data_IF_893853926000
#
_entry.id   IF_893853926000
#
_cell.length_a   1.000
_cell.length_b   1.000
_cell.length_c   1.000
_cell.angle_alpha   90.00
_cell.angle_beta   90.00
_cell.angle_gamma   90.00
#
_symmetry.space_group_name_H-M   'P 1'
#
loop_
_entity.id
_entity.type
_entity.pdbx_description
1 polymer ?
#
# COMPACT_ATOMS: atom_id res chain seq x y z
N UNK A 1 -3.72 -16.09 4.57
CA UNK A 1 -4.41 -15.26 3.41
C UNK A 1 -5.93 -15.80 3.01
N UNK A 2 -6.60 -15.15 3.18
CA UNK A 2 -8.47 -15.22 3.05
C UNK A 2 -8.88 -16.40 1.47
N UNK A 3 -7.88 -15.50 0.54
CA UNK A 3 -7.80 -16.62 -1.29
C UNK A 3 -7.01 -17.74 -0.98
N UNK A 4 -8.03 -18.57 -1.48
CA UNK A 4 -6.79 -19.75 -1.32
C UNK A 4 -6.07 -20.21 -2.69
N UNK A 5 -7.11 -19.29 -3.98
CA UNK A 5 -6.15 -19.54 -5.24
C UNK A 5 -5.37 -18.43 -5.66
N UNK A 6 -5.12 -17.93 -4.49
CA UNK A 6 -4.12 -17.13 -4.74
C UNK A 6 -2.75 -17.29 -5.69
N UNK A 7 -2.36 -18.52 -5.68
CA UNK A 7 -1.09 -18.63 -6.62
C UNK A 7 -1.53 -19.17 -8.43
N UNK A 8 -3.23 -19.37 -8.42
CA UNK A 8 -3.83 -19.46 -9.71
C UNK A 8 -3.64 -18.24 -10.08
N UNK A 9 -4.24 -17.13 -9.02
CA UNK A 9 -4.65 -16.44 -9.27
C UNK A 9 -3.26 -14.80 -9.81
N UNK A 10 -2.00 -15.29 -9.04
CA UNK A 10 -0.76 -14.63 -9.45
C UNK A 10 -0.83 -14.94 -10.91
N UNK A 11 -0.38 -16.30 -11.09
CA UNK A 11 -0.13 -16.99 -13.01
C UNK A 11 -1.23 -16.39 -13.78
N UNK A 12 -2.28 -16.35 -13.52
CA UNK A 12 -3.01 -15.29 -14.46
C UNK A 12 -3.20 -14.31 -14.84
N UNK A 13 -2.64 -13.29 -13.81
CA UNK A 13 -2.55 -12.15 -14.03
C UNK A 13 -0.74 -11.22 -14.56
N UNK A 14 0.02 -12.68 -14.30
CA UNK A 14 1.62 -12.34 -14.67
C UNK A 14 1.29 -12.77 -16.45
N UNK A 15 0.60 -13.81 -16.78
CA UNK A 15 -0.03 -14.51 -18.16
C UNK A 15 -0.46 -12.89 -18.89
N UNK A 16 -1.48 -12.51 -18.37
CA UNK A 16 -2.38 -11.82 -19.07
C UNK A 16 -1.34 -10.15 -19.27
N UNK A 17 -0.63 -9.92 -18.10
CA UNK A 17 0.23 -9.01 -18.35
C UNK A 17 1.48 -8.98 -19.02
N UNK A 18 1.67 -9.60 -19.58
CA UNK A 18 2.75 -10.41 -20.57
C UNK A 18 4.16 -10.68 -20.10
N UNK A 19 3.77 -11.30 -18.45
CA UNK A 19 5.23 -10.85 -17.75
C UNK A 19 6.32 -11.57 -18.48
N UNK A 20 7.47 -11.41 -18.59
CA UNK A 20 8.55 -12.82 -19.14
C UNK A 20 8.71 -13.60 -18.36
N UNK A 21 8.70 -15.20 -18.86
CA UNK A 21 8.83 -16.09 -18.19
C UNK A 21 9.93 -16.56 -17.24
N UNK A 22 11.02 -15.77 -17.36
CA UNK A 22 12.61 -15.52 -16.63
C UNK A 22 12.30 -14.53 -15.44
N UNK A 23 11.11 -13.84 -15.42
CA UNK A 23 11.13 -12.39 -14.52
C UNK A 23 11.14 -13.50 -13.02
N UNK A 24 11.88 -12.88 -11.92
CA UNK A 24 11.75 -12.77 -10.60
C UNK A 24 10.36 -12.98 -9.93
N UNK A 25 9.50 -12.51 -10.65
CA UNK A 25 8.09 -12.46 -10.07
C UNK A 25 7.42 -13.74 -10.78
N UNK A 26 7.98 -14.38 -11.66
CA UNK A 26 7.23 -15.62 -11.70
C UNK A 26 7.31 -17.15 -10.84
N UNK A 27 8.87 -16.88 -10.10
CA UNK A 27 9.46 -17.52 -9.16
C UNK A 27 9.64 -17.29 -7.80
N UNK A 28 8.48 -16.62 -7.23
CA UNK A 28 8.43 -16.28 -6.16
C UNK A 28 6.84 -15.62 -5.68
N UNK A 29 6.55 -16.06 -4.36
CA UNK A 29 5.18 -15.43 -4.18
C UNK A 29 5.18 -14.00 -4.26
N UNK A 30 3.85 -13.92 -4.58
CA UNK A 30 3.87 -12.45 -4.90
C UNK A 30 3.73 -11.63 -6.07
N UNK A 31 3.43 -10.83 -6.12
CA UNK A 31 3.79 -9.44 -7.34
C UNK A 31 4.50 -8.52 -7.52
N UNK A 32 5.20 -8.47 -6.30
CA UNK A 32 5.75 -7.26 -5.88
C UNK A 32 7.27 -7.15 -7.13
N UNK A 33 7.01 -5.38 -7.18
CA UNK A 33 7.78 -5.46 -7.94
C UNK A 33 8.53 -3.65 -8.12
N UNK A 34 9.72 -3.46 -8.65
CA UNK A 34 10.46 -2.15 -8.58
C UNK A 34 11.45 -2.02 -9.50
N UNK A 35 11.23 -0.95 -10.23
CA UNK A 35 12.08 -0.05 -11.38
C UNK A 35 12.73 1.18 -10.86
N UNK A 36 13.55 1.45 -11.47
CA UNK A 36 14.41 2.81 -11.42
C UNK A 36 14.72 3.40 -12.83
N UNK A 37 14.39 4.65 -12.92
CA UNK A 37 14.08 5.39 -14.31
C UNK A 37 14.85 6.73 -13.70
N UNK A 38 15.93 7.06 -14.86
CA UNK A 38 16.26 8.25 -14.44
C UNK A 38 17.62 7.96 -14.68
N UNK A 39 18.73 9.42 -14.57
CA UNK A 39 20.03 8.75 -14.16
C UNK A 39 20.54 9.49 -13.29
N UNK A 40 21.59 9.19 -12.27
CA UNK A 40 21.72 9.77 -11.29
C UNK A 40 21.99 10.88 -10.83
N UNK A 41 20.94 11.67 -9.68
CA UNK A 41 20.27 12.80 -9.37
C UNK A 41 19.20 12.98 -10.01
N UNK A 42 18.40 12.47 -10.68
CA UNK A 42 16.93 12.30 -11.29
C UNK A 42 16.61 11.14 -11.24
N UNK A 43 16.83 9.86 -10.30
CA UNK A 43 16.27 8.76 -10.27
C UNK A 43 15.37 9.06 -9.92
N UNK A 44 14.18 8.30 -10.14
CA UNK A 44 12.20 8.08 -9.64
C UNK A 44 12.60 6.76 -9.68
N UNK A 45 12.58 5.91 -8.32
CA UNK A 45 11.77 4.94 -8.10
C UNK A 45 10.44 4.32 -7.78
N UNK A 46 10.03 3.40 -8.73
CA UNK A 46 8.34 2.46 -8.71
C UNK A 46 8.55 1.41 -7.85
N UNK A 47 8.16 1.55 -6.94
CA UNK A 47 8.18 0.19 -5.55
C UNK A 47 6.08 -0.13 -5.66
N UNK A 48 5.99 -1.53 -6.38
CA UNK A 48 4.74 -1.76 -6.17
C UNK A 48 4.87 -2.75 -5.08
N UNK A 49 3.54 -2.42 -4.00
CA UNK A 49 3.97 -3.17 -3.37
C UNK A 49 2.70 -4.75 -3.85
N UNK A 50 2.41 -6.09 -3.28
CA UNK A 50 1.81 -6.55 -3.15
C UNK A 50 1.09 -7.15 -2.08
N UNK A 51 -0.01 -5.80 -1.27
CA UNK A 51 -0.93 -6.37 -0.54
C UNK A 51 -1.82 -6.80 -0.32
N UNK A 52 -1.63 -8.27 -1.20
CA UNK A 52 -3.10 -9.11 -1.21
C UNK A 52 -2.73 -10.50 -0.99
N UNK A 53 -1.19 -10.62 -1.66
CA UNK A 53 -1.02 -12.33 -1.55
C UNK A 53 -0.49 -13.32 0.16
N UNK A 54 0.06 -11.99 1.01
CA UNK A 54 0.38 -12.31 2.26
C UNK A 54 -0.58 -11.57 3.40
N UNK A 55 -1.73 -10.93 3.17
CA UNK A 55 -2.32 -10.27 4.17
C UNK A 55 -2.76 -11.21 4.99
N UNK A 56 -3.19 -11.01 5.96
CA UNK A 56 -3.63 -12.08 7.15
C UNK A 56 -5.32 -11.47 7.21
N UNK A 57 -5.58 -11.82 7.70
CA UNK A 57 -7.68 -11.92 7.57
C UNK A 57 -7.77 -11.32 7.96
N UNK A 58 -8.81 -10.07 7.52
CA UNK A 58 -9.65 -8.75 8.26
C UNK A 58 -10.29 -9.15 9.36
N UNK A 59 -10.59 -8.62 10.23
CA UNK A 59 -11.54 -8.60 11.36
C UNK A 59 -12.80 -7.83 11.05
N UNK A 60 -14.04 -8.34 11.18
CA UNK A 60 -14.89 -7.70 10.29
C UNK A 60 -15.63 -6.69 11.58
N UNK A 61 -16.00 -5.66 11.33
CA UNK A 61 -16.84 -4.89 12.78
C UNK A 61 -18.05 -5.61 12.89
N UNK A 62 -18.35 -6.36 13.60
CA UNK A 62 -19.22 -7.23 14.29
C UNK A 62 -20.58 -6.02 14.73
N UNK A 63 -20.46 -4.59 15.24
CA UNK A 63 -21.51 -3.62 15.23
C UNK A 63 -20.83 -2.67 14.39
N UNK A 64 -22.08 -2.98 13.35
CA UNK A 64 -21.78 -1.24 12.39
C UNK A 64 -23.08 -1.47 11.88
N UNK A 65 -23.23 0.19 11.62
CA UNK A 65 -24.31 1.15 11.17
C UNK A 65 -24.59 1.00 9.03
N UNK A 66 -25.60 1.57 8.88
CA UNK A 66 -25.59 0.88 7.25
C UNK A 66 -24.85 1.34 6.24
N UNK A 67 -23.91 2.96 7.29
CA UNK A 67 -23.11 3.67 5.83
C UNK A 67 -21.75 3.34 6.82
N UNK A 68 -21.52 2.35 7.99
CA UNK A 68 -20.36 2.19 8.55
C UNK A 68 -19.22 1.39 7.74
N UNK A 69 -17.95 1.17 7.68
CA UNK A 69 -17.28 0.35 7.14
C UNK A 69 -17.16 -0.98 7.70
N UNK A 70 -16.53 -1.82 6.71
CA UNK A 70 -16.60 -3.26 7.36
C UNK A 70 -15.76 -3.98 8.21
N UNK A 71 -14.61 -3.12 8.20
CA UNK A 71 -13.69 -3.82 9.13
C UNK A 71 -13.01 -3.11 10.26
N UNK A 72 -12.83 -3.79 11.55
CA UNK A 72 -11.46 -3.02 12.62
C UNK A 72 -10.20 -3.10 12.75
N UNK A 73 -9.59 -2.73 13.28
CA UNK A 73 -8.07 -2.91 13.70
C UNK A 73 -8.29 -4.32 14.08
N UNK A 74 -6.94 -4.92 13.55
CA UNK A 74 -6.69 -6.34 13.79
C UNK A 74 -4.75 -6.62 14.34
N UNK A 75 -5.28 -6.32 15.85
CA UNK A 75 -3.93 -6.01 16.39
C UNK A 75 -2.81 -7.84 16.65
N UNK A 76 -3.52 -8.71 16.04
CA UNK A 76 -3.06 -9.91 16.31
C UNK A 76 -1.31 -9.92 15.53
N UNK A 77 -0.22 -9.62 15.96
CA UNK A 77 0.86 -9.45 15.40
C UNK A 77 1.38 -10.63 14.51
N UNK A 78 0.72 -11.70 14.76
CA UNK A 78 0.85 -13.20 13.81
C UNK A 78 0.75 -12.56 12.19
N UNK A 79 -0.33 -11.63 12.20
CA UNK A 79 -0.84 -11.40 10.99
C UNK A 79 -0.03 -10.42 9.93
N UNK A 80 -0.05 -10.47 8.82
CA UNK A 80 1.30 -9.66 7.96
C UNK A 80 0.33 -8.39 6.84
N UNK A 81 1.07 -7.79 6.60
CA UNK A 81 0.33 -7.13 4.86
C UNK A 81 1.46 -7.69 3.99
N UNK A 82 2.40 -8.26 4.67
CA UNK A 82 3.51 -8.07 3.28
C UNK A 82 4.40 -9.35 3.22
N UNK A 83 3.96 -10.23 4.29
CA UNK A 83 4.87 -11.36 4.71
C UNK A 83 6.50 -10.77 4.65
N UNK A 84 7.24 -11.79 5.35
CA UNK A 84 8.56 -11.79 6.00
C UNK A 84 9.33 -11.61 4.42
N UNK A 85 9.18 -12.28 3.57
CA UNK A 85 10.14 -12.08 2.10
C UNK A 85 9.90 -10.48 1.24
N UNK A 86 8.46 -10.52 1.52
CA UNK A 86 8.29 -8.93 0.86
C UNK A 86 8.87 -7.79 1.77
N UNK A 87 8.64 -8.23 3.16
CA UNK A 87 9.51 -6.95 3.87
C UNK A 87 10.72 -7.06 3.80
N UNK A 88 11.56 -8.08 3.73
CA UNK A 88 13.10 -7.73 3.54
C UNK A 88 13.42 -7.31 2.07
N UNK A 89 12.67 -7.59 1.03
CA UNK A 89 12.76 -7.54 -0.24
C UNK A 89 12.41 -5.48 0.00
N UNK A 90 11.29 -5.34 0.28
CA UNK A 90 11.18 -3.98 0.37
C UNK A 90 12.22 -3.01 1.22
N UNK A 91 13.16 -3.71 2.29
CA UNK A 91 14.25 -2.61 2.65
C UNK A 91 15.66 -3.18 2.03
N UNK A 92 15.29 -3.67 1.30
CA UNK A 92 16.28 -3.76 -0.10
C UNK A 92 16.10 -2.43 -0.71
N UNK A 93 15.42 -2.31 -1.27
CA UNK A 93 14.46 -1.46 -2.51
C UNK A 93 14.86 0.02 -1.79
N UNK A 94 14.70 0.04 -0.70
CA UNK A 94 14.08 1.89 0.28
C UNK A 94 16.01 2.32 0.49
N UNK A 95 16.89 1.20 0.65
CA UNK A 95 17.78 1.56 0.43
C UNK A 95 18.51 1.68 -0.39
N UNK A 96 18.14 1.70 -1.79
CA UNK A 96 18.54 1.71 -3.07
C UNK A 96 18.83 3.30 -3.63
N UNK A 97 19.54 4.48 -4.10
CA UNK A 97 20.15 5.35 -4.23
C UNK A 97 18.66 5.78 -5.26
N UNK A 98 17.97 6.54 -4.94
CA UNK A 98 16.73 7.46 -6.03
C UNK A 98 16.32 8.43 -5.38
N UNK A 99 16.28 9.78 -6.05
CA UNK A 99 15.60 10.86 -5.55
C UNK A 99 14.08 11.04 -4.86
N UNK A 100 13.30 9.97 -6.02
CA UNK A 100 12.05 9.98 -5.49
C UNK A 100 11.54 9.07 -5.64
N UNK A 101 10.41 8.29 -4.56
CA UNK A 101 9.85 7.41 -4.78
C UNK A 101 8.67 6.82 -4.58
N UNK A 102 8.09 6.43 -5.39
CA UNK A 102 6.23 6.30 -5.33
C UNK A 102 6.50 5.14 -5.00
N UNK A 103 6.02 4.72 -4.04
CA UNK A 103 5.44 3.86 -2.91
C UNK A 103 4.12 3.42 -3.84
N UNK A 104 3.82 2.41 -4.25
CA UNK A 104 2.59 2.03 -4.75
C UNK A 104 1.84 0.38 -3.91
N UNK A 105 1.13 1.22 -3.43
CA UNK A 105 -0.02 -0.04 -2.94
C UNK A 105 -1.38 0.33 -3.08
N UNK A 106 -2.07 -1.05 -2.93
CA UNK A 106 -3.40 -0.84 -3.38
C UNK A 106 -4.96 -0.67 -2.44
N UNK A 107 -4.04 -0.19 -1.27
CA UNK A 107 -4.97 0.16 -0.14
C UNK A 107 -4.35 1.15 0.41
N UNK A 108 -5.26 2.00 0.97
CA UNK A 108 -4.55 3.40 1.29
C UNK A 108 -3.90 3.28 2.77
N UNK A 109 -2.55 4.09 3.23
CA UNK A 109 -2.12 4.39 4.22
C UNK A 109 -2.28 4.88 5.24
N UNK A 110 -1.75 6.34 4.21
CA UNK A 110 -2.20 7.76 5.46
C UNK A 110 -3.69 7.20 5.97
N UNK A 111 -4.97 7.24 5.45
CA UNK A 111 -5.99 7.42 6.01
C UNK A 111 -6.39 6.13 6.98
N UNK A 112 -7.01 6.30 8.05
CA UNK A 112 -6.61 5.77 9.42
C UNK A 112 -8.29 5.53 10.41
N UNK A 113 -9.18 6.57 9.86
CA UNK A 113 -10.32 6.81 10.16
C UNK A 113 -11.73 6.43 9.86
N UNK A 114 -11.75 5.87 8.64
CA UNK A 114 -12.58 5.09 8.08
C UNK A 114 -12.73 3.81 8.30
N UNK A 115 -13.57 3.08 8.07
CA UNK A 115 -14.27 1.70 8.06
C UNK A 115 -13.54 0.85 7.23
N UNK A 116 -13.26 1.28 6.23
CA UNK A 116 -13.18 0.41 5.30
C UNK A 116 -11.44 0.01 4.98
N UNK A 117 -11.13 -1.28 3.86
CA UNK A 117 -10.11 -1.56 4.05
C UNK A 117 -8.66 -0.58 3.74
N UNK A 118 -7.62 -0.37 4.52
CA UNK A 118 -6.55 0.50 4.64
C UNK A 118 -5.86 -0.31 5.39
N UNK A 119 -4.21 0.20 5.57
CA UNK A 119 -3.19 -0.55 6.19
C UNK A 119 -3.51 -0.19 7.44
N UNK A 120 -4.49 0.56 8.42
CA UNK A 120 -4.93 0.54 9.82
C UNK A 120 -5.86 -0.52 9.73
N UNK A 121 -6.14 -1.06 9.14
CA UNK A 121 -6.72 -2.49 10.00
C UNK A 121 -5.75 -3.92 9.92
N UNK A 122 -4.22 -3.48 9.60
CA UNK A 122 -3.27 -4.31 10.80
C UNK A 122 -2.36 -3.34 10.82
N UNK A 123 -2.60 -2.02 12.17
CA UNK A 123 -1.37 -1.51 12.87
C UNK A 123 -0.08 -1.54 13.22
N UNK A 124 0.11 -2.17 13.32
CA UNK A 124 1.76 -2.67 13.72
C UNK A 124 2.24 -2.94 12.18
N UNK A 125 1.79 -3.59 11.55
CA UNK A 125 2.42 -3.61 10.32
C UNK A 125 2.70 -1.75 9.26
N UNK A 126 1.64 -0.93 9.92
CA UNK A 126 1.48 0.32 8.71
C UNK A 126 2.68 1.33 9.93
N UNK A 127 2.64 0.99 11.14
CA UNK A 127 3.85 1.04 12.05
C UNK A 127 5.31 0.84 11.39
N UNK A 128 5.24 -0.98 11.43
CA UNK A 128 6.37 -1.23 10.55
C UNK A 128 7.26 -0.65 9.61
N UNK A 129 6.15 -0.16 8.40
CA UNK A 129 6.61 0.30 6.89
C UNK A 129 6.63 2.06 7.48
N UNK A 130 6.25 2.53 8.28
CA UNK A 130 6.69 3.96 8.92
C UNK A 130 8.09 3.80 9.60
N UNK A 131 8.58 3.20 10.82
CA UNK A 131 9.59 2.50 10.54
C UNK A 131 10.65 2.35 9.97
N UNK A 132 10.57 1.54 8.62
CA UNK A 132 11.44 1.22 7.38
C UNK A 132 11.96 2.31 6.53
N UNK A 133 10.71 3.46 6.82
CA UNK A 133 10.90 4.60 5.61
C UNK A 133 11.99 5.60 6.63
N UNK A 134 11.67 5.20 7.43
CA UNK A 134 12.00 6.04 8.73
C UNK A 134 13.87 5.79 9.19
N UNK A 135 14.26 4.83 8.66
CA UNK A 135 15.53 4.05 9.28
C UNK A 135 15.99 4.07 8.02
N UNK A 136 15.31 3.71 7.11
CA UNK A 136 15.87 3.66 5.51
C UNK A 136 16.46 4.49 4.74
N UNK A 137 16.67 5.76 5.56
CA UNK A 137 17.11 7.26 4.82
C UNK A 137 16.38 7.43 3.70
N UNK A 138 15.47 7.04 3.05
CA UNK A 138 14.70 7.10 2.02
C UNK A 138 14.17 8.90 1.98
N UNK A 139 14.47 9.21 1.04
CA UNK A 139 13.71 10.28 0.49
C UNK A 139 13.12 10.50 -0.46
N UNK A 140 12.13 11.26 -0.55
CA UNK A 140 11.18 11.77 -1.53
C UNK A 140 10.34 10.70 -1.71
N UNK A 141 9.52 10.37 -0.41
CA UNK A 141 8.29 8.80 -0.38
C UNK A 141 7.59 9.25 -0.77
N UNK A 142 6.85 9.47 -1.95
CA UNK A 142 5.48 9.18 -2.09
C UNK A 142 4.36 8.12 -2.27
N UNK A 143 3.39 8.04 -1.58
CA UNK A 143 2.63 6.88 -1.67
C UNK A 143 1.48 7.61 -2.88
N UNK A 144 1.12 6.35 -3.36
CA UNK A 144 0.40 6.14 -4.65
C UNK A 144 -0.58 4.74 -4.24
N UNK A 145 -1.77 5.32 -3.99
CA UNK A 145 -2.98 3.96 -3.78
C UNK A 145 -4.21 4.10 -4.13
N UNK A 146 -5.33 3.24 -3.71
CA UNK A 146 -6.24 2.77 -4.72
C UNK A 146 -7.15 2.45 -3.73
N UNK A 147 -8.27 1.26 -4.46
CA UNK A 147 -9.55 0.63 -3.82
C UNK A 147 -10.62 1.39 -3.36
N UNK A 148 -10.82 2.56 -3.19
CA UNK A 148 -11.42 3.76 -2.73
C UNK A 148 -12.62 3.81 -3.55
N UNK A 149 -12.62 3.92 -4.63
CA UNK A 149 -13.07 4.59 -5.74
C UNK A 149 -13.21 5.63 -5.83
N UNK A 150 -12.36 6.80 -5.30
CA UNK A 150 -12.26 7.95 -5.03
C UNK A 150 -10.73 9.09 -5.77
N UNK A 151 -10.68 10.17 -5.52
CA UNK A 151 -9.70 10.79 -5.50
C UNK A 151 -9.20 11.37 -4.49
N UNK A 152 -8.62 11.31 -3.47
CA UNK A 152 -7.91 11.93 -2.18
C UNK A 152 -6.53 12.21 -2.18
N UNK A 153 -6.22 13.18 -1.71
CA UNK A 153 -5.14 13.41 -1.33
C UNK A 153 -5.03 13.87 0.40
N UNK A 154 -4.33 12.90 0.68
CA UNK A 154 -4.13 12.96 2.10
C UNK A 154 -2.29 13.68 2.72
N UNK A 155 -2.00 13.87 3.39
CA UNK A 155 -0.58 14.53 3.71
C UNK A 155 -0.60 14.09 5.39
N UNK A 156 0.54 13.55 5.91
CA UNK A 156 1.07 13.81 7.35
C UNK A 156 2.30 14.87 7.31
N UNK A 157 2.33 15.82 7.85
CA UNK A 157 3.16 17.27 8.00
C UNK A 157 4.36 16.68 8.10
N UNK A 158 4.36 15.42 9.40
CA UNK A 158 5.37 14.89 9.92
C UNK A 158 5.81 13.54 9.68
N UNK A 159 5.97 13.36 8.53
CA UNK A 159 6.14 12.04 7.87
C UNK A 159 7.46 11.38 8.23
N UNK A 160 7.53 10.10 8.15
CA UNK A 160 8.35 9.46 8.87
C UNK A 160 9.88 9.49 8.37
N UNK A 161 10.00 10.11 7.05
CA UNK A 161 11.49 10.29 6.49
C UNK A 161 12.18 11.43 7.30
N UNK A 162 11.03 12.33 8.44
CA UNK A 162 11.28 13.86 8.63
C UNK A 162 10.98 14.54 7.37
N UNK A 163 10.12 14.54 6.00
CA UNK A 163 9.48 15.13 5.11
C UNK A 163 8.06 14.76 5.55
N UNK A 164 7.14 15.59 4.54
CA UNK A 164 5.99 15.31 4.93
C UNK A 164 5.52 14.23 3.99
N UNK A 165 4.77 13.05 4.37
CA UNK A 165 4.44 12.09 3.65
C UNK A 165 3.49 12.29 3.23
N UNK A 166 2.58 12.12 1.40
CA UNK A 166 1.75 12.02 0.82
C UNK A 166 1.60 10.66 0.23
N UNK A 167 -0.15 11.02 0.55
CA UNK A 167 -0.73 9.47 0.08
C UNK A 167 -1.90 10.00 -1.07
N UNK A 168 -2.11 9.63 -2.08
CA UNK A 168 -2.44 10.07 -3.07
C UNK A 168 -3.29 9.16 -3.62
N UNK A 169 -4.52 8.77 -3.17
CA UNK A 169 -5.62 8.03 -4.12
C UNK A 169 -5.93 8.61 -5.11
N UNK A 170 -5.75 7.33 -6.30
CA UNK A 170 -6.50 7.71 -7.44
C UNK A 170 -7.27 5.78 -8.05
N UNK A 171 -8.39 5.99 -7.87
CA UNK A 171 -9.14 5.16 -8.02
C UNK A 171 -10.69 4.88 -8.87
N UNK A 172 -10.95 6.01 -9.33
CA UNK A 172 -12.30 6.01 -9.87
C UNK A 172 -12.62 5.88 -10.90
N UNK A 173 -11.47 5.47 -11.62
CA UNK A 173 -11.69 5.34 -12.80
C UNK A 173 -12.62 4.61 -14.02
N UNK A 174 -13.02 3.59 -13.31
CA UNK A 174 -14.31 2.67 -13.91
C UNK A 174 -15.82 2.95 -13.02
N UNK A 175 -15.14 3.23 -11.97
CA UNK A 175 -16.56 3.53 -10.57
C UNK A 175 -15.87 4.65 -9.92
N UNK A 176 -17.15 5.41 -9.91
CA UNK A 176 -16.90 6.24 -8.28
C UNK A 176 -17.94 6.23 -7.20
N UNK A 177 -17.59 6.23 -6.31
CA UNK A 177 -18.69 6.97 -4.80
C UNK A 177 -18.61 8.05 -4.58
N UNK A 178 -19.57 8.50 -4.19
CA UNK A 178 -19.74 9.75 -3.42
C UNK A 178 -19.71 9.29 -2.19
N UNK A 179 -18.73 10.30 -1.21
CA UNK A 179 -18.01 9.78 -0.60
C UNK A 179 -18.25 11.12 1.01
N UNK A 180 -19.06 11.80 0.92
CA UNK A 180 -20.39 12.91 1.48
C UNK A 180 -19.48 13.63 2.75
N UNK A 181 -19.10 12.40 3.35
CA UNK A 181 -18.37 12.19 4.83
C UNK A 181 -17.57 11.55 5.24
N UNK A 182 -16.77 11.10 4.54
CA UNK A 182 -16.26 9.84 4.90
C UNK A 182 -14.64 10.10 6.22
N UNK A 183 -14.35 9.95 7.37
CA UNK A 183 -13.58 10.94 8.27
C UNK A 183 -12.10 10.39 7.38
N UNK A 184 -11.15 11.56 7.42
CA UNK A 184 -10.07 11.16 7.20
C UNK A 184 -8.79 12.55 7.44
N UNK A 185 -8.51 12.15 8.68
CA UNK A 185 -7.55 13.34 9.82
C UNK A 185 -6.18 14.00 8.66
N UNK A 186 -6.01 13.33 7.66
CA UNK A 186 -5.24 13.84 6.77
C UNK A 186 -5.43 14.93 5.60
N UNK A 187 -6.73 14.12 5.10
CA UNK A 187 -7.03 14.46 4.05
C UNK A 187 -6.41 16.34 3.50
N UNK A 188 -6.34 16.97 2.34
CA UNK A 188 -5.87 18.22 2.09
C UNK A 188 -7.02 18.47 1.02
N UNK A 189 -8.01 19.49 1.59
CA UNK A 189 -8.69 20.35 1.03
C UNK A 189 -9.80 19.52 1.20
N UNK A 190 -11.22 19.86 0.30
CA UNK A 190 -12.88 19.11 0.38
C UNK A 190 -12.90 17.95 -0.57
N UNK A 191 -13.48 17.49 -0.46
CA UNK A 191 -13.97 16.18 -1.10
C UNK A 191 -14.64 16.69 -2.61
#
# INVERSE_FOLDING_TARGET
AEFREKVVSQKLFMDFWGVPEKSPRRKREGIYDAQIFGPPGRRVQVIMLDTRYFRGPLLRNPIRGPNEGKYIANHDRSSSMLGPAQWAWLADQLSRPAEVRLLCSSIQVLAQDHGWERWMTLPHERTKLFNLIRNSGAEGVIILSGDRHVAELSRMNNGPGGYPLYDITSSGLTMTYEIESEPNRWRVGEM
#
